data_IF_954532172515
#
_entry.id   IF_954532172515
#
_cell.length_a   1.000
_cell.length_b   1.000
_cell.length_c   1.000
_cell.angle_alpha   90.00
_cell.angle_beta   90.00
_cell.angle_gamma   90.00
#
_symmetry.space_group_name_H-M   'P 1'
#
loop_
_entity.id
_entity.type
_entity.pdbx_description
1 polymer ?
#
# COMPACT_ATOMS: atom_id res chain seq x y z
N UNK A 1 -6.22 -32.51 33.43
CA UNK A 1 -6.71 -31.49 32.55
C UNK A 1 -8.18 -31.36 32.06
N UNK A 2 -8.93 -30.67 32.66
CA UNK A 2 -10.43 -30.38 33.01
C UNK A 2 -11.07 -30.96 31.75
N UNK A 3 -11.94 -31.43 31.43
CA UNK A 3 -12.93 -31.46 30.01
C UNK A 3 -13.61 -29.69 30.12
N UNK A 4 -14.03 -29.29 30.66
CA UNK A 4 -14.28 -27.88 30.34
C UNK A 4 -13.19 -27.29 30.22
N UNK A 5 -12.06 -26.71 29.87
CA UNK A 5 -11.15 -26.40 29.75
C UNK A 5 -10.61 -27.04 27.81
N UNK A 6 -10.75 -27.87 27.57
CA UNK A 6 -11.00 -28.38 26.46
C UNK A 6 -11.77 -27.59 25.76
N UNK A 7 -13.32 -28.20 26.14
CA UNK A 7 -14.54 -27.96 25.08
C UNK A 7 -14.75 -26.57 25.17
N UNK A 8 -14.25 -25.51 25.93
CA UNK A 8 -14.42 -24.57 25.96
C UNK A 8 -12.92 -24.30 24.97
N UNK A 9 -11.81 -24.52 24.89
CA UNK A 9 -10.74 -23.77 23.85
C UNK A 9 -11.13 -24.50 22.30
N UNK A 10 -12.09 -25.61 22.32
CA UNK A 10 -11.88 -25.78 21.23
C UNK A 10 -13.22 -25.24 20.36
N UNK A 11 -14.53 -24.87 20.97
CA UNK A 11 -15.09 -24.41 20.82
C UNK A 11 -14.88 -22.99 20.20
N UNK A 12 -14.06 -22.10 21.01
CA UNK A 12 -13.37 -20.69 20.73
C UNK A 12 -13.19 -21.37 19.26
N UNK A 13 -12.15 -21.93 19.40
CA UNK A 13 -10.85 -22.38 17.87
C UNK A 13 -11.82 -22.37 16.77
N UNK A 14 -12.93 -23.58 17.21
CA UNK A 14 -13.96 -23.76 15.97
C UNK A 14 -14.44 -22.49 15.38
N UNK A 15 -14.86 -21.61 16.23
CA UNK A 15 -15.75 -20.08 15.77
C UNK A 15 -14.69 -19.12 15.15
N UNK A 16 -13.35 -18.75 15.16
CA UNK A 16 -12.57 -18.35 15.50
C UNK A 16 -11.84 -18.91 13.66
N UNK A 17 -11.97 -20.37 13.60
CA UNK A 17 -11.90 -20.85 12.38
C UNK A 17 -12.70 -20.72 11.43
N UNK A 18 -13.77 -21.09 11.52
CA UNK A 18 -15.32 -20.65 10.78
C UNK A 18 -14.89 -18.87 10.32
N UNK A 19 -15.08 -17.75 10.96
CA UNK A 19 -14.82 -16.72 10.84
C UNK A 19 -13.68 -16.72 9.88
N UNK A 20 -12.26 -16.80 10.34
CA UNK A 20 -11.41 -17.22 8.85
C UNK A 20 -11.59 -17.43 7.60
N UNK A 21 -12.18 -18.85 7.92
CA UNK A 21 -12.82 -19.36 6.42
C UNK A 21 -13.70 -18.42 5.71
N UNK A 22 -14.66 -17.82 6.52
CA UNK A 22 -15.24 -16.98 5.72
C UNK A 22 -14.82 -15.67 5.32
N UNK A 23 -13.94 -14.87 5.73
CA UNK A 23 -12.84 -13.89 5.57
C UNK A 23 -11.95 -14.13 3.84
N UNK A 24 -11.46 -15.79 4.48
CA UNK A 24 -11.02 -15.91 3.44
C UNK A 24 -11.34 -16.58 2.06
N UNK A 25 -12.71 -17.06 2.10
CA UNK A 25 -13.46 -16.82 0.91
C UNK A 25 -14.08 -15.93 0.40
N UNK A 26 -14.91 -15.42 1.23
CA UNK A 26 -15.12 -13.87 0.54
C UNK A 26 -14.09 -12.84 -0.13
N UNK A 27 -13.09 -13.25 -0.25
CA UNK A 27 -11.41 -12.25 -0.36
C UNK A 27 -10.94 -12.86 -1.68
N UNK A 28 -11.38 -15.03 -1.68
CA UNK A 28 -10.77 -15.02 -2.89
C UNK A 28 -12.14 -15.21 -3.80
N UNK A 29 -13.50 -15.06 -3.62
CA UNK A 29 -14.75 -14.46 -4.64
C UNK A 29 -14.50 -13.38 -5.13
N UNK A 30 -14.22 -12.27 -3.80
CA UNK A 30 -13.89 -10.91 -4.82
C UNK A 30 -12.70 -10.72 -5.39
N UNK A 31 -11.60 -11.31 -5.32
CA UNK A 31 -10.86 -11.43 -6.19
C UNK A 31 -10.58 -11.91 -7.54
N UNK A 32 -11.46 -13.06 -7.37
CA UNK A 32 -11.51 -14.24 -8.84
C UNK A 32 -12.56 -12.95 -9.92
N UNK A 33 -13.12 -12.09 -9.02
CA UNK A 33 -13.92 -11.77 -9.72
C UNK A 33 -13.57 -10.21 -10.41
N UNK A 34 -12.81 -9.46 -9.91
CA UNK A 34 -11.95 -8.63 -10.18
C UNK A 34 -11.30 -8.54 -11.41
N UNK A 35 -10.09 -10.15 -10.87
CA UNK A 35 -9.51 -10.34 -11.78
C UNK A 35 -10.28 -10.57 -13.42
N UNK A 36 -10.87 -11.37 -13.39
CA UNK A 36 -12.13 -11.34 -14.48
C UNK A 36 -12.42 -10.28 -15.20
N UNK A 37 -12.57 -9.53 -14.76
CA UNK A 37 -13.73 -7.85 -15.18
C UNK A 37 -12.06 -7.40 -15.64
N UNK A 38 -10.80 -7.12 -15.35
CA UNK A 38 -9.67 -6.76 -15.63
C UNK A 38 -8.96 -7.28 -16.50
N UNK A 39 -9.58 -8.75 -16.99
CA UNK A 39 -8.92 -9.64 -18.08
C UNK A 39 -9.29 -9.21 -19.54
N UNK A 40 -10.93 -8.78 -19.61
CA UNK A 40 -11.76 -8.37 -20.21
C UNK A 40 -11.51 -6.87 -20.33
N UNK A 41 -11.52 -6.06 -19.79
CA UNK A 41 -11.31 -4.47 -19.77
C UNK A 41 -9.91 -4.18 -19.81
N UNK A 42 -8.76 -5.73 -19.80
CA UNK A 42 -7.05 -4.94 -21.17
C UNK A 42 -7.55 -5.73 -22.41
N UNK A 43 -8.67 -6.43 -22.40
CA UNK A 43 -8.46 -7.08 -23.86
C UNK A 43 -9.24 -5.82 -24.94
N UNK A 44 -10.24 -5.39 -24.20
CA UNK A 44 -11.00 -4.31 -24.85
C UNK A 44 -10.09 -2.75 -25.02
N UNK A 45 -9.16 -2.70 -23.96
CA UNK A 45 -8.35 -1.64 -23.86
C UNK A 45 -7.37 -1.94 -24.99
N UNK A 46 -6.71 -3.26 -25.29
CA UNK A 46 -5.95 -3.71 -26.77
C UNK A 46 -6.19 -3.26 -27.65
N UNK A 47 -7.60 -3.62 -27.82
CA UNK A 47 -8.21 -3.55 -28.80
C UNK A 47 -8.37 -2.64 -29.39
N UNK A 48 -8.55 -1.20 -28.59
CA UNK A 48 -8.58 0.01 -28.88
C UNK A 48 -7.19 0.38 -29.75
N UNK A 49 -6.19 0.16 -28.87
CA UNK A 49 -4.86 0.45 -29.43
C UNK A 49 -4.83 -0.49 -31.06
N UNK A 50 -5.06 -1.24 -31.48
CA UNK A 50 -5.07 -2.00 -32.46
C UNK A 50 -5.89 -1.35 -33.19
N UNK A 51 -7.04 -0.86 -32.80
CA UNK A 51 -7.78 -0.33 -33.96
C UNK A 51 -7.21 1.11 -34.37
N UNK A 52 -6.87 2.46 -33.47
CA UNK A 52 -6.24 3.39 -33.46
C UNK A 52 -4.85 3.17 -34.01
N UNK A 53 -4.03 2.32 -34.53
CA UNK A 53 -3.26 2.46 -35.49
C UNK A 53 -3.62 3.13 -36.97
N UNK A 54 -3.13 3.82 -37.39
CA UNK A 54 -3.24 4.03 -39.10
C UNK A 54 -4.56 4.59 -39.33
N UNK A 55 -5.65 4.66 -38.00
CA UNK A 55 -6.89 5.07 -38.27
C UNK A 55 -7.21 6.45 -38.96
N UNK A 56 -8.05 6.94 -40.04
CA UNK A 56 -8.73 7.74 -40.64
C UNK A 56 -9.02 8.64 -38.94
N UNK A 57 -9.36 9.97 -39.18
CA UNK A 57 -9.63 10.94 -38.39
C UNK A 57 -11.21 10.50 -37.78
N UNK A 58 -11.99 10.23 -38.90
CA UNK A 58 -13.36 9.73 -38.63
C UNK A 58 -13.44 8.35 -37.38
N UNK A 59 -12.71 7.85 -37.79
CA UNK A 59 -12.37 6.40 -37.53
C UNK A 59 -12.14 6.61 -35.91
N UNK A 60 -10.86 7.52 -35.64
CA UNK A 60 -9.76 8.24 -34.42
C UNK A 60 -11.57 8.18 -33.64
N UNK A 61 -11.82 9.29 -34.17
CA UNK A 61 -13.19 9.98 -33.02
C UNK A 61 -14.18 8.76 -32.29
N UNK A 62 -14.70 7.79 -33.31
CA UNK A 62 -15.22 6.92 -32.69
C UNK A 62 -14.53 6.02 -31.68
N UNK A 63 -13.06 5.58 -32.37
CA UNK A 63 -12.01 5.04 -31.09
C UNK A 63 -12.18 5.44 -29.50
N UNK A 64 -11.78 7.12 -29.74
CA UNK A 64 -11.84 7.92 -28.58
C UNK A 64 -12.92 7.83 -27.72
N UNK A 65 -14.52 7.34 -28.29
CA UNK A 65 -14.93 7.53 -27.52
C UNK A 65 -15.72 6.19 -26.62
N UNK A 66 -14.62 5.23 -26.93
CA UNK A 66 -14.79 3.78 -26.37
C UNK A 66 -13.37 3.71 -25.72
N UNK A 67 -12.69 4.96 -25.94
CA UNK A 67 -11.66 4.70 -24.90
C UNK A 67 -11.71 5.54 -23.62
N UNK A 68 -12.21 6.81 -23.65
CA UNK A 68 -13.20 7.61 -23.10
C UNK A 68 -13.87 6.65 -21.85
N UNK A 69 -14.70 5.65 -21.99
CA UNK A 69 -15.32 5.15 -21.23
C UNK A 69 -14.72 3.92 -20.61
N UNK A 70 -13.15 3.79 -20.90
CA UNK A 70 -12.75 2.57 -20.30
C UNK A 70 -11.45 3.23 -19.27
N UNK A 71 -11.30 4.63 -19.74
CA UNK A 71 -10.44 5.07 -18.83
C UNK A 71 -10.37 5.68 -17.55
N UNK A 72 -9.58 6.11 -16.84
CA UNK A 72 -9.84 6.67 -15.48
C UNK A 72 -10.42 8.45 -15.60
N UNK A 73 -11.87 8.41 -15.55
CA UNK A 73 -12.80 9.80 -16.14
C UNK A 73 -12.12 11.33 -14.91
N UNK A 74 -11.33 10.52 -13.98
CA UNK A 74 -10.96 12.00 -12.98
C UNK A 74 -9.91 12.76 -13.94
N UNK A 75 -9.41 11.59 -14.51
CA UNK A 75 -8.13 12.59 -15.23
C UNK A 75 -8.83 13.50 -16.56
N UNK A 76 -9.50 13.81 -16.89
CA UNK A 76 -10.54 15.01 -17.52
C UNK A 76 -10.16 15.89 -16.95
N UNK A 77 -10.29 16.62 -15.72
CA UNK A 77 -10.34 17.65 -15.05
C UNK A 77 -9.05 17.79 -14.12
N UNK A 78 -7.70 17.09 -14.40
CA UNK A 78 -6.75 17.29 -13.58
C UNK A 78 -5.62 16.85 -14.68
N UNK A 79 -4.52 17.29 -13.79
CA UNK A 79 -3.62 17.42 -13.97
C UNK A 79 -2.19 15.70 -13.48
N UNK A 80 -3.08 14.98 -12.94
CA UNK A 80 -2.77 13.65 -12.40
C UNK A 80 -1.85 12.58 -13.16
N UNK A 81 -1.07 12.07 -13.71
CA UNK A 81 -0.77 11.09 -14.63
C UNK A 81 -1.49 9.97 -13.66
N UNK A 82 -1.75 9.55 -12.49
CA UNK A 82 -2.15 7.89 -12.13
C UNK A 82 -3.72 8.24 -12.43
N UNK A 83 -4.16 9.22 -12.97
CA UNK A 83 -5.83 9.58 -13.25
C UNK A 83 -5.45 9.39 -14.79
N UNK A 84 -5.19 9.03 -15.43
CA UNK A 84 -4.81 9.21 -17.12
C UNK A 84 -5.04 10.50 -17.78
N UNK A 85 -5.02 11.32 -16.81
CA UNK A 85 -4.56 12.73 -17.44
C UNK A 85 -4.21 13.09 -18.64
N UNK A 86 -2.87 12.41 -18.95
CA UNK A 86 -2.24 12.60 -19.79
C UNK A 86 -2.34 11.62 -20.99
N UNK A 87 -3.34 10.81 -20.94
CA UNK A 87 -4.59 10.17 -22.09
C UNK A 87 -5.34 11.27 -22.16
N UNK A 88 -6.15 11.70 -21.49
CA UNK A 88 -7.56 12.92 -21.97
C UNK A 88 -6.86 14.04 -22.62
N UNK A 89 -5.64 14.05 -22.08
CA UNK A 89 -4.70 15.64 -22.78
C UNK A 89 -4.51 15.53 -24.58
N UNK A 90 -4.08 14.55 -24.83
CA UNK A 90 -3.86 13.65 -25.85
C UNK A 90 -5.60 13.64 -26.71
N UNK A 91 -6.35 13.32 -26.35
CA UNK A 91 -7.67 13.01 -27.09
C UNK A 91 -7.91 14.53 -27.25
N UNK A 92 -7.82 15.18 -25.95
CA UNK A 92 -8.50 16.61 -26.29
C UNK A 92 -8.04 17.48 -27.45
N UNK A 93 -6.25 17.23 -27.61
CA UNK A 93 -5.92 17.67 -28.51
C UNK A 93 -6.62 17.16 -29.96
N UNK A 94 -7.02 15.99 -30.10
CA UNK A 94 -7.25 15.50 -31.63
C UNK A 94 -8.85 15.95 -31.57
N UNK A 95 -9.40 16.30 -30.74
CA UNK A 95 -11.01 16.41 -30.73
C UNK A 95 -11.20 18.12 -31.38
N UNK A 96 -10.06 18.68 -30.55
CA UNK A 96 -10.15 20.54 -30.63
C UNK A 96 -10.61 20.87 -32.23
N UNK A 97 -9.29 20.08 -33.09
CA UNK A 97 -9.29 20.56 -34.26
C UNK A 97 -8.62 19.32 -35.23
N UNK A 98 -9.07 19.65 -36.48
CA UNK A 98 -8.65 18.43 -37.49
C UNK A 98 -7.28 18.68 -37.83
N UNK A 99 -6.26 17.62 -36.94
CA UNK A 99 -4.90 17.91 -37.21
C UNK A 99 -4.84 17.44 -38.97
N UNK A 100 -3.89 17.59 -39.73
CA UNK A 100 -3.09 17.37 -40.70
C UNK A 100 -2.70 15.21 -40.74
N UNK A 101 -2.73 14.32 -41.49
CA UNK A 101 -2.87 13.21 -41.09
C UNK A 101 -1.34 12.71 -40.65
N UNK A 102 0.23 13.57 -40.91
CA UNK A 102 1.09 13.21 -40.05
C UNK A 102 1.04 13.63 -38.25
N UNK A 103 0.02 14.72 -38.07
CA UNK A 103 0.12 14.62 -36.68
C UNK A 103 -0.84 14.23 -36.12
N UNK A 104 -2.13 13.58 -37.08
CA UNK A 104 -2.86 12.66 -36.50
C UNK A 104 -1.89 11.18 -36.13
N UNK A 105 -1.21 10.90 -37.37
CA UNK A 105 -0.36 9.60 -36.48
C UNK A 105 0.51 9.54 -35.92
N UNK A 106 0.95 10.66 -35.66
CA UNK A 106 1.81 11.02 -33.95
C UNK A 106 1.32 11.08 -33.18
N UNK A 107 0.17 11.46 -32.68
CA UNK A 107 -0.83 11.72 -31.73
C UNK A 107 -1.49 10.07 -31.28
N UNK A 108 -1.79 9.25 -32.41
CA UNK A 108 -2.32 7.72 -32.30
C UNK A 108 -1.28 6.96 -31.57
N UNK A 109 -0.20 7.49 -32.57
CA UNK A 109 0.95 6.54 -32.25
C UNK A 109 1.55 6.95 -30.54
N UNK A 110 1.12 7.92 -29.69
CA UNK A 110 1.51 8.67 -28.28
C UNK A 110 0.36 8.09 -27.96
N UNK A 111 -1.17 8.17 -28.25
CA UNK A 111 -1.67 6.98 -27.10
C UNK A 111 -1.56 5.90 -27.09
N UNK A 112 -1.22 5.07 -28.17
CA UNK A 112 -0.80 3.84 -28.32
C UNK A 112 0.00 3.54 -27.07
N UNK A 113 1.27 4.37 -26.89
CA UNK A 113 2.43 4.07 -26.30
C UNK A 113 1.87 4.28 -24.50
N UNK A 114 1.23 5.55 -24.45
CA UNK A 114 0.38 5.52 -23.08
C UNK A 114 -0.68 4.66 -23.03
N UNK A 115 -1.61 4.12 -23.62
CA UNK A 115 -2.23 2.64 -23.32
C UNK A 115 -1.28 1.87 -23.07
N UNK A 116 -0.30 1.34 -23.80
CA UNK A 116 0.62 0.31 -23.50
C UNK A 116 1.48 0.45 -22.02
N UNK A 117 1.73 1.41 -21.80
CA UNK A 117 2.03 1.99 -20.62
C UNK A 117 0.97 1.45 -19.23
N UNK A 118 -0.46 1.97 -19.77
CA UNK A 118 -1.44 1.56 -18.70
C UNK A 118 -1.38 0.42 -18.54
N UNK A 119 -1.57 -0.82 -19.30
CA UNK A 119 -1.94 -1.92 -19.65
C UNK A 119 -0.75 -2.74 -18.52
N UNK A 120 0.12 -2.09 -18.87
CA UNK A 120 1.41 -2.76 -17.83
C UNK A 120 1.69 -2.60 -16.91
N UNK A 121 1.27 -1.47 -16.18
CA UNK A 121 0.98 -0.72 -14.92
C UNK A 121 -0.06 -1.72 -14.47
N UNK A 122 -1.29 -1.80 -14.93
CA UNK A 122 -2.23 -2.27 -14.37
C UNK A 122 -2.38 -4.45 -14.32
N UNK A 123 -1.68 -4.48 -14.96
CA UNK A 123 -0.83 -5.71 -15.48
C UNK A 123 0.20 -5.52 -13.75
N UNK A 124 1.43 -4.92 -13.85
CA UNK A 124 2.25 -5.45 -12.65
C UNK A 124 1.63 -5.15 -11.42
N UNK A 125 0.20 -4.52 -10.85
CA UNK A 125 -0.57 -4.13 -9.91
C UNK A 125 -1.56 -5.32 -9.78
N UNK A 126 -1.76 -5.68 -10.83
CA UNK A 126 -2.66 -7.26 -10.83
C UNK A 126 -1.94 -8.61 -9.94
N UNK A 127 -1.27 -8.34 -10.28
CA UNK A 127 -0.04 -9.29 -9.75
C UNK A 127 0.29 -9.55 -8.60
N UNK A 128 0.60 -8.08 -7.93
CA UNK A 128 0.96 -7.56 -6.78
C UNK A 128 -0.86 -7.94 -5.71
N UNK A 129 -1.50 -7.58 -6.10
CA UNK A 129 -2.89 -7.74 -5.65
C UNK A 129 -3.22 -9.09 -5.37
N UNK A 130 -3.11 -10.18 -6.31
CA UNK A 130 -3.00 -11.93 -6.24
C UNK A 130 -1.69 -11.91 -5.22
N UNK A 131 -0.87 -11.80 -5.32
CA UNK A 131 0.08 -12.40 -4.62
C UNK A 131 0.21 -12.12 -3.13
N UNK A 132 -0.26 -10.85 -3.36
CA UNK A 132 -0.62 -10.29 -1.60
C UNK A 132 0.79 -9.32 -0.89
N UNK A 133 0.41 -9.24 -0.01
CA UNK A 133 1.93 -7.98 0.96
C UNK A 133 2.37 -9.04 2.06
N UNK A 134 3.01 -10.15 1.42
CA UNK A 134 4.05 -10.76 2.74
C UNK A 134 4.57 -9.83 3.77
N UNK A 135 4.88 -8.94 3.43
CA UNK A 135 5.95 -8.13 4.93
C UNK A 135 4.99 -7.13 5.19
N UNK A 136 3.91 -6.33 4.72
CA UNK A 136 2.72 -6.49 5.62
C UNK A 136 2.20 -7.35 6.71
N UNK A 137 1.59 -8.53 6.03
CA UNK A 137 1.72 -9.90 7.06
C UNK A 137 2.54 -9.93 8.10
N UNK A 138 3.79 -10.13 7.94
CA UNK A 138 4.74 -10.07 8.67
C UNK A 138 4.80 -8.99 9.94
N UNK A 139 4.73 -7.79 9.31
CA UNK A 139 5.07 -6.68 10.30
C UNK A 139 3.70 -6.44 10.88
N UNK A 140 2.38 -6.91 10.85
CA UNK A 140 0.95 -7.30 11.47
C UNK A 140 1.74 -8.04 12.79
N UNK A 141 2.15 -9.30 12.14
CA UNK A 141 2.51 -10.35 13.09
C UNK A 141 3.53 -10.33 13.94
N UNK A 142 4.35 -9.40 14.03
CA UNK A 142 5.50 -9.11 14.64
C UNK A 142 4.80 -8.10 15.89
N UNK A 143 4.06 -6.97 15.49
CA UNK A 143 3.34 -5.97 16.36
C UNK A 143 2.36 -7.02 16.79
N UNK A 144 1.51 -7.81 16.69
CA UNK A 144 1.01 -8.83 17.26
C UNK A 144 1.40 -9.55 18.31
N UNK A 145 2.91 -9.71 18.64
CA UNK A 145 3.68 -10.46 18.78
C UNK A 145 4.27 -9.65 19.92
N UNK A 146 4.52 -8.30 19.98
CA UNK A 146 5.26 -7.48 20.56
C UNK A 146 3.87 -7.05 22.11
N UNK A 147 2.70 -7.49 21.56
CA UNK A 147 1.75 -7.14 22.49
C UNK A 147 1.61 -7.86 23.44
N UNK A 148 1.92 -9.23 22.78
CA UNK A 148 1.46 -10.29 23.53
C UNK A 148 2.78 -11.07 24.66
N UNK A 149 4.00 -10.17 23.96
CA UNK A 149 4.96 -10.59 24.61
C UNK A 149 4.98 -9.60 26.02
N UNK A 150 4.46 -8.39 26.11
CA UNK A 150 4.84 -7.21 26.58
C UNK A 150 3.49 -8.17 27.77
N UNK A 151 2.45 -8.37 27.31
CA UNK A 151 1.38 -8.65 28.10
C UNK A 151 2.00 -10.00 29.32
N UNK A 152 2.68 -10.80 28.34
CA UNK A 152 3.01 -12.01 29.08
C UNK A 152 4.26 -11.55 30.29
N UNK A 153 5.28 -10.81 29.96
CA UNK A 153 5.88 -10.58 30.97
C UNK A 153 5.25 -9.59 32.41
N UNK A 154 4.24 -9.09 31.89
CA UNK A 154 3.05 -8.29 32.96
C UNK A 154 2.89 -9.49 33.79
N UNK A 155 2.17 -10.79 33.21
CA UNK A 155 1.53 -12.02 33.52
C UNK A 155 2.96 -12.42 34.54
N UNK A 156 4.05 -12.45 34.13
CA UNK A 156 5.15 -13.30 34.51
C UNK A 156 5.45 -12.63 36.02
N UNK A 157 5.41 -11.43 36.16
CA UNK A 157 6.10 -10.23 36.63
C UNK A 157 4.88 -10.14 37.97
N UNK A 158 3.50 -10.86 37.70
CA UNK A 158 2.68 -10.62 39.16
C UNK A 158 2.98 -11.54 40.08
N UNK A 159 3.62 -12.15 40.69
CA UNK A 159 4.12 -13.06 41.94
C UNK A 159 5.02 -12.23 42.89
N UNK A 160 5.44 -10.56 41.72
CA UNK A 160 6.54 -9.98 42.59
C UNK A 160 5.32 -8.43 42.98
N UNK A 161 4.29 -8.29 42.22
CA UNK A 161 3.21 -7.20 43.00
C UNK A 161 2.19 -6.68 43.40
N UNK A 162 1.75 -5.99 43.95
CA UNK A 162 1.29 -5.21 44.71
C UNK A 162 -0.52 -5.06 44.16
N UNK A 163 0.19 -5.17 42.72
CA UNK A 163 -1.41 -4.60 41.71
C UNK A 163 -2.18 -5.75 41.64
N UNK A 164 -3.86 -5.24 41.94
CA UNK A 164 -4.56 -6.26 41.79
C UNK A 164 -4.78 -6.65 40.54
N UNK A 165 -5.28 -8.50 39.85
CA UNK A 165 -5.28 -8.81 38.57
C UNK A 165 -6.09 -7.79 37.49
N UNK A 166 -7.13 -7.23 37.83
CA UNK A 166 -7.78 -6.08 37.11
C UNK A 166 -7.27 -5.34 36.51
N UNK A 167 -6.05 -4.55 37.51
CA UNK A 167 -5.24 -3.41 37.14
C UNK A 167 -4.03 -3.91 36.16
N UNK A 168 -3.41 -5.15 36.53
CA UNK A 168 -2.56 -5.76 35.43
C UNK A 168 -2.94 -6.00 34.06
N UNK A 169 -4.42 -6.66 34.12
CA UNK A 169 -5.51 -6.80 32.51
C UNK A 169 -5.50 -5.22 31.99
N UNK A 170 -5.85 -4.58 33.05
CA UNK A 170 -6.22 -2.85 32.51
C UNK A 170 -4.91 -2.22 31.57
N UNK A 171 -4.05 -2.35 32.53
CA UNK A 171 -2.36 -1.48 31.87
C UNK A 171 -1.85 -2.70 30.32
N UNK A 172 -2.10 -4.08 30.34
CA UNK A 172 -1.84 -4.86 29.49
C UNK A 172 -3.30 -4.20 27.98
N UNK A 173 -4.23 -4.04 28.56
CA UNK A 173 -5.20 -4.20 27.57
C UNK A 173 -4.80 -2.30 26.56
N UNK A 174 -4.14 -1.55 27.83
CA UNK A 174 -4.50 -0.15 26.98
C UNK A 174 -2.63 -0.23 26.38
N UNK A 175 -2.07 -1.30 26.62
CA UNK A 175 -0.90 -1.41 26.12
C UNK A 175 -0.75 -2.01 24.98
N UNK A 176 -1.76 -2.85 24.69
CA UNK A 176 -2.15 -3.46 23.16
C UNK A 176 -3.08 -2.27 22.52
N UNK A 177 -4.01 -1.30 22.95
CA UNK A 177 -5.08 -0.51 22.31
C UNK A 177 -3.76 0.41 21.65
N UNK A 178 -2.62 0.95 22.90
CA UNK A 178 -1.46 1.79 22.29
C UNK A 178 -0.52 0.99 21.08
N UNK A 179 -0.56 0.40 20.93
CA UNK A 179 0.30 -0.58 19.59
C UNK A 179 -0.51 -1.11 18.50
N UNK A 180 -1.90 -1.01 18.94
CA UNK A 180 -2.61 -0.73 17.39
C UNK A 180 -2.91 0.44 16.88
N UNK A 181 -2.92 1.55 18.08
CA UNK A 181 -2.96 3.05 17.38
C UNK A 181 -2.21 3.53 17.24
N UNK A 182 -0.41 2.78 17.63
CA UNK A 182 0.83 2.98 16.71
C UNK A 182 0.97 2.56 15.43
N UNK A 183 -0.10 1.10 15.45
CA UNK A 183 0.32 0.56 13.90
C UNK A 183 -0.49 1.30 12.57
N UNK A 184 -1.80 1.52 13.44
CA UNK A 184 -2.71 2.46 12.45
C UNK A 184 -2.32 3.66 12.01
N UNK A 185 -1.78 4.77 13.14
CA UNK A 185 -0.63 6.03 12.43
C UNK A 185 0.04 5.68 11.57
N UNK A 186 1.00 4.98 12.01
CA UNK A 186 2.45 3.93 11.14
C UNK A 186 1.92 4.04 9.67
N UNK A 187 0.78 3.07 9.43
CA UNK A 187 0.57 2.80 8.12
C UNK A 187 -0.75 3.94 7.32
N UNK A 188 -0.82 5.24 7.98
CA UNK A 188 -1.14 6.45 7.00
C UNK A 188 -0.18 6.98 6.90
N UNK A 189 1.25 7.24 7.55
CA UNK A 189 2.50 8.02 7.67
C UNK A 189 3.43 7.24 6.53
N UNK A 190 3.12 6.12 5.94
CA UNK A 190 3.85 5.76 5.17
C UNK A 190 3.51 5.41 3.91
N UNK A 191 2.10 5.75 4.15
CA UNK A 191 1.63 5.78 2.92
C UNK A 191 1.03 6.98 2.53
N UNK A 192 1.08 8.16 3.47
CA UNK A 192 1.31 9.76 3.31
C UNK A 192 2.76 10.26 2.66
N UNK A 193 3.64 9.92 3.08
CA UNK A 193 5.14 9.82 2.93
C UNK A 193 5.09 9.40 0.93
N UNK A 194 4.35 8.47 0.57
CA UNK A 194 4.68 7.75 -0.54
C UNK A 194 3.60 8.49 -1.55
N UNK A 195 2.42 8.84 -1.22
CA UNK A 195 1.66 9.73 -2.14
C UNK A 195 2.61 11.01 -2.23
N UNK A 196 2.85 12.16 -1.23
CA UNK A 196 3.57 13.16 -1.64
C UNK A 196 4.66 12.88 -2.43
N UNK A 197 5.59 12.30 -2.44
CA UNK A 197 6.63 12.54 -3.01
C UNK A 197 6.57 11.95 -4.52
N UNK A 198 5.50 10.78 -4.48
CA UNK A 198 5.14 10.82 -6.40
C UNK A 198 4.45 11.85 -6.79
N UNK A 199 3.56 12.98 -6.10
CA UNK A 199 3.25 14.07 -6.20
C UNK A 199 4.60 15.49 -6.67
N UNK A 200 5.34 15.36 -5.59
CA UNK A 200 6.46 16.43 -5.30
C UNK A 200 7.70 15.99 -6.68
N UNK A 201 7.56 14.95 -7.17
CA UNK A 201 8.93 14.44 -8.39
C UNK A 201 8.16 14.70 -10.08
N UNK A 202 6.46 15.04 -9.92
CA UNK A 202 5.87 15.79 -11.47
C UNK A 202 6.43 17.10 -11.66
N UNK A 203 7.13 17.13 -10.89
CA UNK A 203 7.38 18.67 -10.68
C UNK A 203 8.98 19.17 -10.80
N UNK A 204 10.03 17.67 -10.31
CA UNK A 204 11.79 17.83 -10.78
C UNK A 204 11.90 16.65 -11.63
N UNK A 205 13.00 17.13 -12.62
CA UNK A 205 13.40 16.16 -13.70
C UNK A 205 14.20 14.91 -13.42
N UNK A 206 14.60 14.84 -12.47
CA UNK A 206 16.26 13.64 -11.99
C UNK A 206 15.47 12.51 -10.85
N UNK A 207 15.30 11.83 -11.77
CA UNK A 207 14.34 10.44 -11.43
C UNK A 207 15.21 9.23 -10.64
N UNK A 208 16.21 9.64 -10.80
CA UNK A 208 17.40 8.60 -10.32
C UNK A 208 17.32 8.49 -8.68
N UNK A 209 17.28 9.76 -7.87
CA UNK A 209 17.79 9.58 -6.61
C UNK A 209 16.59 9.68 -6.05
N UNK A 210 15.39 10.04 -6.39
CA UNK A 210 14.12 9.64 -5.53
C UNK A 210 13.77 8.85 -4.70
N UNK A 211 13.99 7.39 -5.04
CA UNK A 211 14.29 6.48 -4.48
C UNK A 211 15.11 6.18 -2.77
N UNK A 212 16.17 6.65 -3.19
CA UNK A 212 17.52 7.40 -2.15
C UNK A 212 16.71 7.99 -0.93
N UNK A 213 15.89 8.99 -1.40
CA UNK A 213 15.59 10.14 -0.55
C UNK A 213 14.16 9.59 0.23
N UNK A 214 13.11 9.08 -0.75
CA UNK A 214 12.44 7.84 0.17
C UNK A 214 12.57 6.97 1.58
N UNK A 215 13.97 6.44 1.06
CA UNK A 215 14.53 5.38 1.94
C UNK A 215 15.33 5.90 3.35
N UNK A 216 15.62 7.20 2.75
CA UNK A 216 15.92 8.36 4.05
C UNK A 216 15.15 8.79 5.01
N UNK A 217 13.83 9.38 4.06
CA UNK A 217 12.86 9.35 5.16
C UNK A 217 12.53 8.31 5.93
N UNK A 218 12.45 7.11 5.30
CA UNK A 218 11.88 6.22 6.33
C UNK A 218 12.93 5.81 7.33
N UNK A 219 14.26 5.61 7.18
CA UNK A 219 15.17 5.64 8.17
C UNK A 219 15.27 6.55 9.71
N UNK A 220 14.63 7.83 9.19
CA UNK A 220 14.90 9.20 9.95
C UNK A 220 13.52 9.04 10.25
N UNK A 221 12.28 8.81 9.88
CA UNK A 221 11.17 7.88 10.24
C UNK A 221 11.05 6.89 11.48
N UNK A 222 11.90 5.88 10.78
CA UNK A 222 11.83 4.65 11.84
C UNK A 222 12.66 5.00 13.22
N UNK A 223 13.79 6.30 13.41
CA UNK A 223 14.68 6.42 14.46
C UNK A 223 13.42 7.37 14.91
N UNK A 224 12.69 7.90 14.83
CA UNK A 224 12.12 8.77 15.98
C UNK A 224 11.25 8.03 16.27
N UNK A 225 10.54 7.24 15.51
CA UNK A 225 9.20 6.42 15.88
C UNK A 225 10.22 5.45 16.86
N UNK A 226 11.10 4.99 16.66
CA UNK A 226 11.94 4.00 17.57
C UNK A 226 11.99 4.90 19.02
N UNK A 227 12.80 6.35 19.04
CA UNK A 227 13.01 6.82 19.83
C UNK A 227 11.55 7.21 21.12
N UNK A 228 10.31 7.40 20.41
CA UNK A 228 8.94 7.81 20.93
C UNK A 228 8.57 6.19 21.71
N UNK A 229 9.08 4.78 21.04
CA UNK A 229 8.09 4.00 21.21
C UNK A 229 8.86 3.57 22.19
N UNK A 230 10.62 3.85 22.88
CA UNK A 230 11.17 3.07 24.06
C UNK A 230 11.40 4.35 25.38
N UNK A 231 10.53 5.86 24.82
CA UNK A 231 9.66 6.24 26.11
C UNK A 231 8.69 6.02 26.84
N UNK A 232 7.94 5.50 25.51
CA UNK A 232 6.58 5.04 26.27
C UNK A 232 6.68 3.53 26.99
N UNK A 233 7.76 2.67 26.57
CA UNK A 233 8.03 1.67 27.45
C UNK A 233 8.70 1.28 28.53
N UNK A 234 9.79 2.89 28.83
CA UNK A 234 10.40 2.91 29.80
C UNK A 234 9.20 3.91 30.67
N UNK A 235 8.66 4.67 30.02
CA UNK A 235 7.60 5.48 31.47
C UNK A 235 6.74 4.27 31.47
N UNK A 236 5.82 3.08 31.01
CA UNK A 236 5.34 2.43 31.79
C UNK A 236 5.63 1.31 32.72
N UNK A 237 6.77 0.90 32.52
CA UNK A 237 7.92 0.15 33.52
C UNK A 237 8.26 1.00 34.77
N UNK A 238 8.24 2.29 34.54
CA UNK A 238 8.62 2.68 35.77
C UNK A 238 7.25 3.41 36.61
N UNK A 239 5.98 3.25 35.70
CA UNK A 239 4.55 3.51 36.46
C UNK A 239 4.72 2.25 37.13
N UNK A 240 4.99 1.12 36.47
CA UNK A 240 4.66 -0.38 36.83
C UNK A 240 5.98 -0.74 38.00
N UNK A 241 6.42 0.19 38.84
CA UNK A 241 7.62 0.44 39.61
C UNK A 241 7.96 -1.07 40.67
N UNK A 242 6.77 -1.82 40.73
CA UNK A 242 7.21 -3.05 41.63
C UNK A 242 7.49 -4.33 40.42
N UNK A 243 7.45 -4.01 39.15
CA UNK A 243 7.62 -5.18 38.38
C UNK A 243 9.22 -5.16 38.24
N UNK A 244 10.00 -6.66 38.58
CA UNK A 244 11.10 -6.90 38.20
C UNK A 244 11.48 -7.28 36.85
N UNK A 245 11.38 -5.85 36.06
CA UNK A 245 12.14 -6.75 34.48
C UNK A 245 13.17 -6.42 34.45
N UNK A 246 14.00 -7.08 33.68
CA UNK A 246 15.38 -7.11 33.01
C UNK A 246 15.61 -6.05 31.71
N UNK A 247 16.75 -5.25 31.64
CA UNK A 247 17.09 -4.57 30.59
C UNK A 247 16.67 -5.14 29.53
N UNK A 248 16.92 -6.70 29.64
CA UNK A 248 16.63 -7.44 27.77
C UNK A 248 15.21 -7.46 27.64
N UNK A 249 14.37 -7.37 28.35
CA UNK A 249 13.01 -7.58 28.45
C UNK A 249 12.75 -6.41 27.64
N UNK A 250 13.41 -4.82 28.17
CA UNK A 250 13.05 -3.94 27.26
C UNK A 250 13.58 -3.87 25.54
N UNK A 251 14.58 -4.09 26.23
CA UNK A 251 15.78 -3.91 24.42
C UNK A 251 15.13 -5.03 23.51
N UNK A 252 14.63 -6.26 23.82
CA UNK A 252 13.71 -7.23 23.03
C UNK A 252 12.00 -6.85 22.26
N UNK A 253 11.59 -5.79 23.04
CA UNK A 253 10.69 -5.31 22.95
C UNK A 253 10.51 -4.01 21.68
N UNK A 254 11.78 -3.27 22.10
CA UNK A 254 12.02 -2.32 21.23
C UNK A 254 12.46 -2.83 19.97
N UNK A 255 13.26 -3.80 19.89
CA UNK A 255 14.18 -4.53 18.91
C UNK A 255 12.88 -5.14 17.89
N UNK A 256 11.96 -5.77 18.53
CA UNK A 256 10.67 -6.37 17.74
C UNK A 256 9.82 -5.10 16.98
N UNK A 257 9.69 -4.14 17.56
CA UNK A 257 9.16 -2.66 17.08
C UNK A 257 9.86 -2.67 15.95
N UNK A 258 11.14 -2.20 15.91
CA UNK A 258 12.43 -1.88 15.15
C UNK A 258 11.64 -2.76 13.41
N UNK A 259 11.85 -4.04 14.23
CA UNK A 259 11.41 -5.39 13.04
C UNK A 259 10.16 -4.88 11.98
N UNK A 260 9.30 -4.70 13.14
CA UNK A 260 8.07 -4.64 12.22
C UNK A 260 7.89 -3.55 11.41
N UNK A 261 8.79 -1.88 12.28
CA UNK A 261 8.32 -1.09 11.24
C UNK A 261 9.69 -1.51 10.00
N UNK A 262 10.37 -1.72 9.70
CA UNK A 262 11.60 -2.22 8.67
C UNK A 262 10.40 -2.85 7.76
N UNK A 263 9.66 -4.33 8.35
CA UNK A 263 8.75 -5.16 7.03
C UNK A 263 7.46 -3.88 7.04
N UNK A 264 7.16 -3.29 7.32
CA UNK A 264 6.44 -2.29 7.11
C UNK A 264 6.49 -0.98 6.16
N UNK A 265 7.69 -0.83 6.16
CA UNK A 265 7.67 0.32 4.86
C UNK A 265 8.75 -0.57 3.92
N UNK A 266 9.20 -1.77 3.85
CA UNK A 266 9.22 -2.72 2.55
C UNK A 266 7.68 -3.41 2.12
N UNK A 267 7.10 -3.05 2.89
CA UNK A 267 5.84 -3.42 2.13
C UNK A 267 5.04 -2.65 1.23
N UNK A 268 5.61 -0.91 1.55
CA UNK A 268 5.34 -0.03 0.51
C UNK A 268 6.40 0.21 -0.56
N UNK A 269 7.50 -0.04 -0.40
CA UNK A 269 8.32 -0.07 -1.53
C UNK A 269 7.99 -0.74 -3.07
N UNK A 270 7.41 -1.92 -3.58
CA UNK A 270 7.37 -2.03 -4.66
C UNK A 270 6.05 -1.29 -5.29
N UNK A 271 5.24 -1.21 -4.05
CA UNK A 271 4.31 0.15 -4.79
C UNK A 271 4.77 1.38 -5.43
N UNK A 272 5.39 1.97 -4.30
CA UNK A 272 6.00 3.50 -5.00
C UNK A 272 6.82 3.36 -6.18
N UNK A 273 7.82 2.23 -6.27
CA UNK A 273 8.35 1.69 -7.16
C UNK A 273 7.33 1.72 -8.79
N UNK A 274 6.27 1.16 -8.95
CA UNK A 274 5.75 1.15 -9.54
C UNK A 274 5.12 2.13 -10.00
N UNK A 275 4.39 3.02 -9.45
CA UNK A 275 4.05 4.23 -9.81
C UNK A 275 5.03 5.09 -10.31
N UNK A 276 6.43 5.38 -9.51
CA UNK A 276 7.34 6.20 -9.91
C UNK A 276 7.55 5.71 -11.43
N UNK A 277 7.99 4.75 -11.64
CA UNK A 277 8.23 4.13 -13.18
C UNK A 277 7.50 4.58 -13.82
N UNK A 278 5.71 4.13 -13.66
CA UNK A 278 5.17 4.77 -14.92
C UNK A 278 5.14 6.10 -15.02
N UNK A 279 5.03 6.51 -13.81
CA UNK A 279 5.40 8.40 -14.37
C UNK A 279 6.10 8.70 -14.62
N UNK A 280 7.50 8.56 -14.38
CA UNK A 280 9.10 8.35 -15.20
C UNK A 280 8.99 7.98 -16.98
N UNK A 281 8.55 6.93 -16.98
CA UNK A 281 8.44 6.37 -18.42
C UNK A 281 6.58 7.65 -19.68
N UNK A 282 5.86 7.93 -18.53
CA UNK A 282 5.05 8.95 -18.89
C UNK A 282 5.83 10.10 -19.41
N UNK A 283 6.19 10.78 -18.90
CA UNK A 283 7.47 11.90 -18.97
C UNK A 283 8.34 11.65 -19.91
N UNK A 284 9.01 10.88 -19.70
CA UNK A 284 9.92 10.76 -21.20
C UNK A 284 9.02 10.56 -22.44
N UNK A 285 8.07 10.03 -22.85
CA UNK A 285 7.11 9.96 -24.09
C UNK A 285 6.59 11.26 -24.09
N UNK A 286 6.31 12.20 -22.78
CA UNK A 286 6.05 13.65 -23.06
C UNK A 286 7.40 14.73 -23.53
N UNK A 287 8.52 14.36 -23.19
CA UNK A 287 9.42 15.07 -23.60
C UNK A 287 9.87 14.60 -24.81
N UNK A 288 9.65 13.49 -25.47
CA UNK A 288 9.77 13.18 -27.10
C UNK A 288 8.39 14.13 -28.17
N UNK A 289 8.12 14.74 -27.27
CA UNK A 289 7.29 15.60 -27.78
C UNK A 289 7.12 17.25 -28.35
N UNK A 290 8.28 17.50 -27.24
CA UNK A 290 9.10 18.87 -27.26
C UNK A 290 10.23 19.19 -28.12
N UNK A 291 10.70 18.06 -28.97
CA UNK A 291 11.79 17.94 -29.59
C UNK A 291 10.63 17.43 -30.79
#
# INVERSE_FOLDING_TARGET
MNAQIILGSTVLATIFSTVISFIISRRQGSLQYITGERKEWREQIRNIAYNLNNASYGKTLKILIELKVRINGFGMNRKNCMEDAHIWEVIHEIEKEKPSNEILNRRQKQLIEYISLLLKYDWERSKREIRGNTYKVLSMIIFAGTGIYFASLIFMCREYTVLTKFHLATVSCIFILIVIALVFLLCQEAGFLCSNMVKGNLKNKESKNVLIYVKLIWVVSTMVLTCGYAKIITGLFKLLSDIRYTSLSIILLIAMFIFGLVFLYMSKEPIFELQHRYIDEIQKIRSRKSR
#
